data_IF_089194713714
#
_entry.id   IF_089194713714
#
_cell.length_a   1.000
_cell.length_b   1.000
_cell.length_c   1.000
_cell.angle_alpha   90.00
_cell.angle_beta   90.00
_cell.angle_gamma   90.00
#
_symmetry.space_group_name_H-M   'P 1'
#
loop_
_entity.id
_entity.type
_entity.pdbx_description
1 polymer ?
#
# COMPACT_ATOMS: atom_id res chain seq x y z
N UNK A 1 16.24 39.59 -45.66
CA UNK A 1 15.18 40.59 -46.86
C UNK A 1 14.51 41.24 -46.61
N UNK A 2 15.06 42.63 -46.56
CA UNK A 2 14.38 44.60 -45.93
C UNK A 2 13.27 44.74 -47.29
N UNK A 3 12.21 44.62 -47.09
CA UNK A 3 11.03 45.60 -47.94
C UNK A 3 10.96 46.89 -46.81
N UNK A 4 12.13 48.11 -47.44
CA UNK A 4 10.86 48.80 -47.20
C UNK A 4 9.74 49.18 -47.92
N UNK A 5 8.64 49.78 -46.90
CA UNK A 5 7.55 50.06 -47.80
C UNK A 5 8.00 51.57 -46.60
N UNK A 6 7.73 52.70 -47.44
CA UNK A 6 8.00 54.01 -47.35
C UNK A 6 6.43 54.27 -47.36
N UNK A 7 5.77 54.01 -46.14
CA UNK A 7 4.61 54.15 -45.10
C UNK A 7 4.80 55.94 -44.20
N UNK A 8 4.82 56.75 -45.28
CA UNK A 8 4.10 58.27 -44.59
C UNK A 8 3.73 57.85 -42.84
N UNK A 9 4.47 58.42 -42.02
CA UNK A 9 3.42 58.49 -40.94
C UNK A 9 1.72 58.21 -40.23
N UNK A 10 0.72 57.72 -40.40
CA UNK A 10 -0.50 58.09 -41.09
C UNK A 10 -1.11 59.19 -40.13
N UNK A 11 -0.18 59.88 -38.77
CA UNK A 11 -0.40 60.99 -38.13
C UNK A 11 -0.08 61.94 -39.10
N UNK A 12 0.69 62.18 -39.83
CA UNK A 12 1.68 63.31 -40.53
C UNK A 12 0.47 63.65 -41.89
N UNK A 13 -0.14 62.33 -42.51
CA UNK A 13 -1.39 62.67 -43.65
C UNK A 13 -2.63 62.91 -42.74
N UNK A 14 -2.59 62.52 -41.72
CA UNK A 14 -4.09 63.28 -41.01
C UNK A 14 -3.84 64.18 -40.77
N UNK A 15 -2.94 64.91 -40.15
CA UNK A 15 -2.82 66.34 -39.91
C UNK A 15 -3.04 67.56 -41.02
N UNK A 16 -1.85 66.52 -41.95
CA UNK A 16 -2.29 67.94 -43.69
C UNK A 16 -3.04 68.11 -43.96
N UNK A 17 -4.86 66.50 -43.70
CA UNK A 17 -5.60 66.51 -44.30
C UNK A 17 -6.73 67.53 -43.51
N UNK A 18 -6.51 67.64 -41.54
CA UNK A 18 -7.19 68.32 -41.17
C UNK A 18 -7.12 69.88 -41.71
N UNK A 19 -5.85 70.19 -41.73
CA UNK A 19 -5.47 71.92 -41.71
C UNK A 19 -5.80 71.94 -42.99
N UNK A 20 -5.72 71.06 -43.79
CA UNK A 20 -6.56 71.68 -45.08
C UNK A 20 -7.79 71.79 -45.44
N UNK A 21 -8.69 70.71 -44.56
CA UNK A 21 -10.25 70.95 -44.15
C UNK A 21 -10.40 72.65 -43.46
N UNK A 22 -9.86 72.36 -42.35
CA UNK A 22 -9.65 73.80 -41.92
C UNK A 22 -9.89 74.96 -42.49
N UNK A 23 -9.03 75.34 -43.34
CA UNK A 23 -8.31 76.10 -44.34
C UNK A 23 -9.57 76.08 -45.90
N UNK A 24 -10.17 75.30 -45.96
CA UNK A 24 -11.31 74.97 -47.01
C UNK A 24 -12.66 76.09 -46.52
N UNK A 25 -12.82 75.43 -45.20
CA UNK A 25 -13.98 75.97 -44.11
C UNK A 25 -13.71 77.52 -43.76
N UNK A 26 -12.60 78.02 -43.77
CA UNK A 26 -12.52 79.45 -43.61
C UNK A 26 -12.43 80.02 -44.85
N UNK A 27 -12.06 79.34 -46.18
CA UNK A 27 -12.50 80.09 -47.59
C UNK A 27 -13.92 79.86 -47.58
N UNK A 28 -14.47 78.77 -47.40
CA UNK A 28 -16.11 78.89 -47.71
C UNK A 28 -16.70 79.79 -47.03
N UNK A 29 -16.20 80.16 -45.37
CA UNK A 29 -16.86 80.77 -44.69
C UNK A 29 -16.54 82.38 -44.80
N UNK A 30 -15.95 82.80 -45.48
CA UNK A 30 -15.45 84.20 -46.04
C UNK A 30 -16.41 84.25 -47.17
N UNK A 31 -15.70 83.43 -48.11
CA UNK A 31 -16.86 83.15 -49.40
C UNK A 31 -18.14 83.69 -49.20
N UNK A 32 -19.21 82.96 -48.18
CA UNK A 32 -20.36 82.97 -47.65
C UNK A 32 -20.57 84.47 -47.15
N UNK A 33 -19.85 84.67 -46.36
CA UNK A 33 -19.43 86.03 -45.29
C UNK A 33 -19.94 87.02 -46.35
N UNK A 34 -19.13 87.14 -47.70
CA UNK A 34 -19.15 88.11 -48.18
C UNK A 34 -20.46 88.41 -49.29
N UNK A 35 -21.03 87.22 -49.08
CA UNK A 35 -22.17 87.57 -50.03
C UNK A 35 -23.47 87.41 -48.84
N UNK A 36 -23.76 87.84 -48.38
CA UNK A 36 -24.26 87.92 -47.02
C UNK A 36 -24.71 89.15 -46.79
N UNK A 37 -24.29 90.44 -47.18
CA UNK A 37 -24.74 91.60 -47.05
C UNK A 37 -26.17 92.35 -47.02
N UNK A 38 -26.64 91.11 -48.28
CA UNK A 38 -27.89 91.36 -48.53
C UNK A 38 -28.78 90.70 -48.77
N UNK A 39 -28.80 89.58 -47.92
CA UNK A 39 -29.94 88.59 -47.48
C UNK A 39 -30.50 88.77 -45.95
N UNK A 40 -31.75 88.60 -46.27
CA UNK A 40 -32.67 88.84 -44.32
C UNK A 40 -32.36 87.54 -43.52
N UNK A 41 -31.80 88.03 -42.24
CA UNK A 41 -31.04 87.27 -41.55
C UNK A 41 -31.81 85.56 -41.17
N UNK A 42 -33.30 85.87 -41.59
CA UNK A 42 -34.03 84.49 -41.22
C UNK A 42 -33.28 83.13 -41.88
N UNK A 43 -33.65 83.27 -43.19
CA UNK A 43 -33.05 82.34 -44.10
C UNK A 43 -31.54 81.56 -44.12
N UNK A 44 -30.87 82.25 -43.74
CA UNK A 44 -29.06 82.56 -43.52
C UNK A 44 -29.15 81.34 -41.78
N UNK A 45 -30.09 81.89 -40.84
CA UNK A 45 -29.74 80.73 -39.32
C UNK A 45 -30.51 79.37 -40.16
N UNK A 46 -31.49 79.68 -40.78
CA UNK A 46 -32.60 77.93 -41.36
C UNK A 46 -31.39 77.18 -42.14
N UNK A 47 -30.73 77.62 -42.81
CA UNK A 47 -29.93 76.99 -43.50
C UNK A 47 -28.47 76.29 -43.01
N UNK A 48 -27.94 77.33 -41.73
CA UNK A 48 -26.93 77.28 -41.13
C UNK A 48 -27.25 76.00 -39.94
N UNK A 49 -28.39 76.06 -39.51
CA UNK A 49 -29.24 74.81 -38.66
C UNK A 49 -29.56 73.70 -39.41
N UNK A 50 -29.69 73.88 -40.72
CA UNK A 50 -30.32 72.47 -41.39
C UNK A 50 -28.52 71.80 -41.94
N UNK A 51 -27.57 72.88 -42.05
CA UNK A 51 -26.17 71.78 -42.28
C UNK A 51 -26.06 71.19 -40.83
N UNK A 52 -25.69 71.94 -39.71
CA UNK A 52 -25.29 71.59 -38.52
C UNK A 52 -26.52 70.38 -37.83
N UNK A 53 -27.65 70.26 -38.45
CA UNK A 53 -28.46 69.33 -38.16
C UNK A 53 -27.81 67.73 -39.05
N UNK A 54 -27.72 68.10 -40.58
CA UNK A 54 -27.01 67.20 -41.17
C UNK A 54 -25.91 66.78 -40.61
N UNK A 55 -25.18 67.31 -40.08
CA UNK A 55 -23.32 67.08 -39.91
C UNK A 55 -23.71 66.14 -38.43
N UNK A 56 -24.76 66.89 -37.47
CA UNK A 56 -25.19 65.82 -35.99
C UNK A 56 -25.38 64.48 -36.65
N UNK A 57 -26.49 64.51 -37.47
CA UNK A 57 -26.69 63.56 -37.99
C UNK A 57 -25.93 62.19 -38.44
N UNK A 58 -24.22 62.73 -39.33
CA UNK A 58 -23.74 62.31 -39.59
C UNK A 58 -22.64 61.73 -38.51
N UNK A 59 -22.22 62.38 -37.37
CA UNK A 59 -21.75 62.22 -36.07
C UNK A 59 -22.47 60.67 -35.73
N UNK A 60 -23.95 60.86 -35.58
CA UNK A 60 -24.55 59.61 -35.02
C UNK A 60 -24.42 58.25 -36.23
N UNK A 61 -24.57 58.50 -37.12
CA UNK A 61 -24.30 57.34 -38.27
C UNK A 61 -22.95 56.62 -37.91
N UNK A 62 -21.75 57.66 -37.77
CA UNK A 62 -20.23 57.33 -37.68
C UNK A 62 -20.22 56.64 -36.09
N UNK A 63 -21.05 57.22 -35.61
CA UNK A 63 -20.81 56.43 -33.66
C UNK A 63 -21.49 55.22 -33.72
N UNK A 64 -22.28 55.02 -34.54
CA UNK A 64 -23.24 53.40 -34.68
C UNK A 64 -22.31 52.45 -35.50
N UNK A 65 -21.73 53.14 -36.72
CA UNK A 65 -20.89 52.14 -37.48
C UNK A 65 -19.59 51.63 -36.38
N UNK A 66 -19.01 52.40 -35.59
CA UNK A 66 -17.94 51.89 -34.57
C UNK A 66 -18.26 51.21 -33.70
N UNK A 67 -19.13 51.41 -32.87
CA UNK A 67 -20.48 50.79 -31.97
C UNK A 67 -20.40 48.97 -32.78
N UNK A 68 -21.03 48.98 -34.38
CA UNK A 68 -20.94 48.07 -35.05
C UNK A 68 -19.70 47.19 -34.54
N UNK A 69 -18.73 47.90 -34.77
CA UNK A 69 -17.33 47.30 -34.87
C UNK A 69 -17.04 46.36 -33.68
N UNK A 70 -17.37 47.40 -33.00
CA UNK A 70 -16.86 47.08 -31.35
C UNK A 70 -17.33 45.68 -30.82
N UNK A 71 -18.72 45.88 -31.38
CA UNK A 71 -19.29 44.70 -30.82
C UNK A 71 -19.30 43.46 -31.50
N UNK A 72 -18.66 43.76 -32.93
CA UNK A 72 -18.03 42.47 -33.67
C UNK A 72 -17.15 41.24 -33.15
N UNK A 73 -16.06 42.45 -32.59
CA UNK A 73 -15.03 42.19 -32.25
C UNK A 73 -14.50 42.01 -30.60
N UNK A 74 -15.59 42.00 -29.39
CA UNK A 74 -16.46 41.50 -28.85
C UNK A 74 -17.09 39.94 -28.63
N UNK A 75 -18.09 40.10 -29.96
CA UNK A 75 -17.99 38.65 -30.11
C UNK A 75 -17.28 37.54 -30.80
N UNK A 76 -15.98 38.01 -31.35
CA UNK A 76 -14.97 37.48 -31.27
C UNK A 76 -13.76 36.91 -30.53
N UNK A 77 -13.83 37.78 -29.49
CA UNK A 77 -13.36 37.99 -28.34
C UNK A 77 -14.02 36.50 -27.15
N UNK A 78 -15.04 36.89 -27.35
CA UNK A 78 -15.98 35.80 -26.31
C UNK A 78 -15.78 34.74 -27.16
N UNK A 79 -16.03 34.30 -27.92
CA UNK A 79 -15.25 33.04 -29.83
C UNK A 79 -14.63 32.53 -29.16
N UNK A 80 -12.84 33.20 -29.34
CA UNK A 80 -12.05 32.57 -28.66
C UNK A 80 -11.72 32.34 -27.53
N UNK A 81 -12.49 33.01 -26.58
CA UNK A 81 -12.35 32.82 -24.90
C UNK A 81 -13.05 31.09 -24.40
N UNK A 82 -13.99 31.16 -25.20
CA UNK A 82 -14.88 29.80 -24.76
C UNK A 82 -14.21 28.73 -25.50
N UNK A 83 -13.24 29.03 -26.40
CA UNK A 83 -12.30 27.68 -26.89
C UNK A 83 -11.16 27.77 -26.27
N UNK A 84 -10.87 28.79 -25.84
CA UNK A 84 -9.74 29.09 -24.67
C UNK A 84 -10.13 27.60 -23.41
N UNK A 85 -11.70 28.40 -22.83
CA UNK A 85 -11.89 27.93 -21.66
C UNK A 85 -12.17 26.00 -21.98
N UNK A 86 -12.65 25.63 -23.04
CA UNK A 86 -13.08 24.56 -23.52
C UNK A 86 -11.89 23.74 -23.43
N UNK A 87 -10.47 24.04 -23.97
CA UNK A 87 -8.83 23.42 -23.67
C UNK A 87 -8.73 23.19 -22.34
N UNK A 88 -9.21 24.46 -21.67
CA UNK A 88 -8.73 24.14 -20.40
C UNK A 88 -9.22 22.97 -19.63
N UNK A 89 -10.60 23.37 -19.85
CA UNK A 89 -11.39 22.06 -19.17
C UNK A 89 -11.06 20.41 -20.23
N UNK A 90 -10.64 20.40 -21.61
CA UNK A 90 -10.72 19.21 -21.71
C UNK A 90 -9.14 18.46 -21.15
N UNK A 91 -7.96 19.70 -20.83
CA UNK A 91 -6.78 19.52 -20.17
C UNK A 91 -7.11 18.75 -18.98
N UNK A 92 -7.89 19.55 -18.33
CA UNK A 92 -8.42 19.20 -16.84
C UNK A 92 -8.88 17.98 -16.60
N UNK A 93 -9.90 17.55 -17.55
CA UNK A 93 -10.14 16.19 -17.54
C UNK A 93 -9.72 15.28 -17.91
N UNK A 94 -8.78 15.32 -18.90
CA UNK A 94 -7.09 14.35 -19.05
C UNK A 94 -6.42 14.40 -17.88
N UNK A 95 -6.31 15.26 -17.37
CA UNK A 95 -5.54 15.31 -15.92
C UNK A 95 -6.06 14.18 -15.08
N UNK A 96 -7.59 14.73 -14.91
CA UNK A 96 -8.02 13.80 -13.73
C UNK A 96 -8.32 12.77 -14.30
N UNK A 97 -8.36 12.21 -15.71
CA UNK A 97 -8.15 10.93 -15.68
C UNK A 97 -6.61 9.92 -15.81
N UNK A 98 -5.67 10.61 -15.90
CA UNK A 98 -4.47 10.18 -15.37
C UNK A 98 -4.20 9.87 -13.78
N UNK A 99 -4.69 11.56 -13.43
CA UNK A 99 -5.07 11.14 -12.06
C UNK A 99 -5.24 9.78 -10.77
N UNK A 100 -6.77 9.77 -11.67
CA UNK A 100 -7.60 8.33 -11.23
C UNK A 100 -6.98 7.45 -11.70
N UNK A 101 -6.02 7.01 -13.15
CA UNK A 101 -5.73 6.19 -13.44
C UNK A 101 -4.27 5.70 -12.58
N UNK A 102 -4.07 6.33 -11.80
CA UNK A 102 -1.96 6.58 -11.24
C UNK A 102 -2.52 6.00 -10.10
N UNK A 103 -4.19 7.08 -9.29
CA UNK A 103 -4.45 6.11 -8.03
C UNK A 103 -5.00 4.71 -8.20
N UNK A 104 -5.39 4.64 -8.90
CA UNK A 104 -6.02 2.35 -9.68
C UNK A 104 -4.38 2.18 -9.61
N UNK A 105 -3.58 2.30 -10.14
CA UNK A 105 -2.46 1.51 -9.88
C UNK A 105 -1.57 1.58 -8.57
N UNK A 106 -1.84 2.92 -7.79
CA UNK A 106 -0.89 3.16 -6.17
C UNK A 106 -2.13 1.95 -5.37
N UNK A 107 -3.13 1.94 -5.59
CA UNK A 107 -3.97 1.00 -5.04
C UNK A 107 -3.72 -0.24 -5.42
N UNK A 108 -3.30 -0.57 -6.52
CA UNK A 108 -3.17 -2.66 -7.25
C UNK A 108 -1.85 -2.38 -6.22
N UNK A 109 -0.80 -1.66 -6.31
CA UNK A 109 0.49 -1.79 -5.72
C UNK A 109 0.77 -2.13 -4.25
N UNK A 110 -0.12 -0.87 -3.62
CA UNK A 110 -0.44 -1.25 -2.12
C UNK A 110 -1.45 -2.50 -1.37
N UNK A 111 -2.11 -3.07 -2.55
CA UNK A 111 -2.21 -4.31 -2.29
C UNK A 111 -1.87 -5.59 -2.13
N UNK A 112 -0.89 -5.28 -3.87
CA UNK A 112 0.10 -6.12 -3.53
C UNK A 112 1.01 -6.47 -2.39
N UNK A 113 1.66 -5.01 -2.21
CA UNK A 113 2.82 -5.07 -0.71
C UNK A 113 1.69 -5.62 0.35
N UNK A 114 0.59 -5.44 0.80
CA UNK A 114 -0.24 -6.00 1.56
C UNK A 114 -0.23 -7.33 2.06
N UNK A 115 -0.14 -7.88 0.94
CA UNK A 115 -0.24 -9.66 0.39
C UNK A 115 1.33 -10.36 0.76
N UNK A 116 1.88 -9.18 0.31
CA UNK A 116 3.46 -9.74 0.37
C UNK A 116 4.17 -9.57 1.83
N UNK A 117 3.63 -8.82 2.64
CA UNK A 117 3.58 -8.47 4.09
C UNK A 117 3.38 -9.39 4.87
N UNK A 118 1.81 -9.68 4.33
CA UNK A 118 1.43 -11.10 5.39
C UNK A 118 1.94 -12.35 4.70
N UNK A 119 2.37 -13.02 3.63
CA UNK A 119 3.38 -13.83 3.30
C UNK A 119 4.26 -14.09 3.95
N UNK A 120 5.31 -13.17 4.30
CA UNK A 120 6.64 -12.63 5.03
C UNK A 120 6.40 -12.98 6.27
N UNK A 121 4.76 -12.34 7.23
CA UNK A 121 5.02 -12.75 8.36
C UNK A 121 4.12 -13.72 9.05
N UNK A 122 3.28 -14.59 8.07
CA UNK A 122 2.79 -15.62 8.22
C UNK A 122 3.34 -16.35 9.31
N UNK A 123 2.28 -17.18 9.91
CA UNK A 123 3.04 -18.15 11.28
C UNK A 123 3.09 -19.11 10.21
N UNK A 124 3.72 -20.26 10.58
CA UNK A 124 4.33 -21.50 10.06
C UNK A 124 4.21 -22.78 10.82
N UNK A 125 3.53 -23.60 11.01
CA UNK A 125 3.60 -24.78 11.89
C UNK A 125 4.40 -25.54 11.41
N UNK A 126 5.62 -26.25 12.80
CA UNK A 126 6.40 -27.05 12.18
C UNK A 126 6.25 -28.25 13.15
N UNK A 127 6.53 -29.38 12.53
CA UNK A 127 6.08 -30.49 13.23
C UNK A 127 7.61 -31.45 12.74
N UNK A 128 8.45 -31.83 13.74
CA UNK A 128 9.76 -32.71 13.77
C UNK A 128 9.46 -33.69 15.03
N UNK A 129 10.60 -34.84 14.55
CA UNK A 129 10.84 -35.53 15.74
C UNK A 129 12.05 -35.10 16.19
N UNK A 130 11.87 -35.17 17.12
CA UNK A 130 13.62 -35.18 18.60
C UNK A 130 13.58 -36.16 19.28
N UNK A 131 15.02 -36.52 19.30
CA UNK A 131 15.57 -37.61 19.97
C UNK A 131 15.73 -36.98 21.30
N UNK A 132 15.48 -37.46 22.33
CA UNK A 132 15.70 -36.96 23.78
C UNK A 132 16.05 -38.32 24.77
N UNK A 133 17.15 -37.93 25.80
CA UNK A 133 17.32 -39.08 26.37
C UNK A 133 17.84 -40.01 26.00
N UNK A 134 19.13 -40.34 25.17
CA UNK A 134 19.11 -41.42 24.28
C UNK A 134 18.43 -42.47 23.20
N UNK A 135 16.70 -42.45 23.81
CA UNK A 135 16.07 -42.92 22.20
C UNK A 135 14.62 -42.86 22.08
N UNK A 136 14.24 -41.83 23.48
CA UNK A 136 12.89 -41.07 23.55
C UNK A 136 12.55 -40.53 22.33
N UNK A 137 11.66 -40.75 21.21
CA UNK A 137 11.01 -39.84 20.60
C UNK A 137 10.33 -38.95 20.83
N UNK A 138 10.13 -37.52 20.98
CA UNK A 138 9.36 -36.68 21.48
C UNK A 138 8.64 -36.31 20.05
N UNK A 139 7.75 -35.26 19.72
CA UNK A 139 6.91 -34.63 19.00
C UNK A 139 6.70 -33.40 19.04
N UNK A 140 8.06 -32.94 18.58
CA UNK A 140 7.89 -31.45 18.57
C UNK A 140 6.83 -30.55 17.69
N UNK A 141 6.11 -29.99 18.19
CA UNK A 141 4.81 -28.91 17.04
C UNK A 141 5.66 -27.48 17.48
N UNK A 142 5.93 -26.92 16.79
CA UNK A 142 6.34 -25.43 16.94
C UNK A 142 5.86 -24.75 16.20
N UNK A 143 5.29 -23.18 16.47
CA UNK A 143 5.24 -21.99 15.58
C UNK A 143 6.57 -21.62 15.55
N UNK A 144 6.67 -21.55 14.14
CA UNK A 144 8.53 -20.92 13.55
C UNK A 144 7.79 -19.78 12.65
N UNK A 145 7.02 -19.52 12.44
CA UNK A 145 6.64 -18.20 12.05
C UNK A 145 6.65 -16.51 12.46
N UNK A 146 6.68 -15.59 12.23
CA UNK A 146 6.74 -14.58 12.94
C UNK A 146 5.74 -13.69 13.55
N UNK A 147 4.50 -14.49 13.12
CA UNK A 147 3.00 -14.00 13.66
C UNK A 147 2.62 -15.31 14.74
N UNK A 148 1.78 -15.33 15.94
CA UNK A 148 0.65 -15.65 15.94
C UNK A 148 0.13 -16.93 14.93
N UNK A 149 -0.60 -17.98 15.05
CA UNK A 149 -1.31 -19.06 14.53
C UNK A 149 -2.86 -18.56 15.36
N UNK A 150 -3.90 -18.20 15.07
CA UNK A 150 -5.24 -18.13 15.59
C UNK A 150 -5.95 -18.80 15.04
N UNK A 151 -6.92 -19.35 16.19
CA UNK A 151 -7.80 -20.99 16.10
C UNK A 151 -6.72 -22.05 15.66
N UNK A 152 -5.75 -22.51 16.27
CA UNK A 152 -5.10 -23.47 15.64
C UNK A 152 -5.48 -24.70 16.18
N UNK A 153 -6.38 -25.35 14.89
CA UNK A 153 -6.53 -27.20 15.36
C UNK A 153 -5.84 -27.64 14.79
N UNK A 154 -5.77 -28.75 15.22
CA UNK A 154 -4.64 -29.79 14.91
C UNK A 154 -5.28 -31.51 14.55
N UNK A 155 -5.06 -32.41 13.84
CA UNK A 155 -5.86 -33.78 13.66
C UNK A 155 -4.43 -34.41 13.15
N UNK A 156 -4.84 -36.24 13.92
CA UNK A 156 -3.86 -37.01 13.36
C UNK A 156 -4.64 -37.66 12.46
N UNK A 157 -4.51 -38.63 11.65
CA UNK A 157 -4.96 -39.79 10.66
C UNK A 157 -4.97 -40.84 11.53
N UNK A 158 -3.79 -41.32 11.98
CA UNK A 158 -4.10 -42.68 13.03
C UNK A 158 -3.74 -42.39 14.54
N UNK A 159 -4.11 -42.91 15.38
CA UNK A 159 -3.73 -42.95 16.80
C UNK A 159 -3.06 -43.66 17.12
N UNK A 160 -2.14 -42.40 17.88
CA UNK A 160 -0.82 -43.16 18.09
C UNK A 160 -1.13 -43.44 19.89
N UNK A 161 -0.04 -44.49 20.37
CA UNK A 161 -0.29 -44.51 21.72
C UNK A 161 1.21 -44.69 22.32
N UNK A 162 1.23 -43.92 23.51
CA UNK A 162 2.45 -43.74 24.00
C UNK A 162 3.22 -44.95 24.66
N UNK A 163 4.71 -45.15 24.11
CA UNK A 163 5.38 -46.57 24.10
C UNK A 163 4.61 -47.63 23.75
N UNK A 164 3.58 -47.61 22.84
CA UNK A 164 2.75 -48.82 22.96
C UNK A 164 1.86 -49.50 23.36
N UNK A 165 1.83 -48.53 24.67
CA UNK A 165 0.77 -49.09 25.56
C UNK A 165 -1.17 -48.73 25.65
N UNK A 166 -1.35 -49.69 25.78
CA UNK A 166 -2.92 -49.55 25.45
C UNK A 166 -3.64 -49.10 26.85
N UNK A 167 -4.64 -47.90 26.59
CA UNK A 167 -5.45 -47.43 27.71
C UNK A 167 -5.52 -47.74 28.87
N UNK A 168 -5.52 -49.11 29.26
CA UNK A 168 -6.00 -49.63 30.51
C UNK A 168 -4.58 -49.26 31.90
N UNK A 169 -3.60 -48.89 31.36
CA UNK A 169 -2.31 -48.02 31.98
C UNK A 169 -2.33 -46.98 32.63
N UNK A 170 -3.09 -45.97 32.10
CA UNK A 170 -3.58 -44.71 32.48
C UNK A 170 -2.64 -44.08 31.54
N UNK A 171 -2.04 -43.69 30.85
CA UNK A 171 -1.55 -42.82 29.83
C UNK A 171 -2.30 -43.29 28.39
N UNK A 172 -2.81 -42.17 28.20
CA UNK A 172 -3.57 -41.83 26.71
C UNK A 172 -3.13 -41.22 26.21
N UNK A 173 -2.96 -41.78 24.73
CA UNK A 173 -2.57 -41.71 23.56
C UNK A 173 -2.34 -40.23 23.47
N UNK A 174 -1.53 -39.64 22.49
CA UNK A 174 -1.27 -38.13 21.71
C UNK A 174 -2.35 -38.00 21.20
N UNK A 175 -3.35 -38.63 20.28
CA UNK A 175 -4.14 -38.24 19.65
C UNK A 175 -5.47 -38.19 20.17
N UNK A 176 -5.12 -38.13 21.73
CA UNK A 176 -6.12 -37.46 22.88
C UNK A 176 -5.92 -36.40 24.08
N UNK A 177 -4.96 -35.86 23.32
CA UNK A 177 -3.93 -34.41 24.05
C UNK A 177 -5.27 -33.59 23.82
N UNK A 178 -5.07 -32.72 24.59
CA UNK A 178 -6.11 -31.89 24.60
C UNK A 178 -6.22 -30.68 23.51
N UNK A 179 -4.82 -30.25 23.24
CA UNK A 179 -4.34 -29.78 21.59
C UNK A 179 -4.65 -30.40 20.24
N UNK A 180 -5.35 -31.86 20.24
CA UNK A 180 -5.99 -32.09 18.99
C UNK A 180 -7.46 -32.08 19.37
N UNK A 181 -8.10 -31.98 20.13
CA UNK A 181 -9.54 -31.99 20.27
C UNK A 181 -10.20 -30.63 20.73
N UNK A 182 -9.49 -29.51 20.95
CA UNK A 182 -9.39 -28.48 20.99
C UNK A 182 -8.97 -27.30 20.11
N UNK A 183 -9.85 -26.42 19.66
CA UNK A 183 -8.72 -24.96 19.28
C UNK A 183 -8.32 -24.35 19.96
N UNK A 184 -7.05 -24.29 19.66
CA UNK A 184 -6.13 -22.98 20.67
C UNK A 184 -6.62 -21.60 19.87
N UNK A 185 -6.65 -20.83 20.78
CA UNK A 185 -7.34 -19.66 20.26
C UNK A 185 -5.73 -18.59 19.50
N UNK A 186 -4.57 -18.89 20.61
CA UNK A 186 -3.53 -18.12 19.69
C UNK A 186 -2.16 -19.13 20.43
N UNK A 187 -1.69 -20.18 19.11
CA UNK A 187 -0.14 -20.03 19.16
C UNK A 187 0.35 -19.28 19.04
N UNK A 188 1.19 -18.87 19.94
CA UNK A 188 2.54 -17.64 19.80
C UNK A 188 3.59 -17.70 19.06
N UNK A 189 4.45 -17.00 18.70
CA UNK A 189 5.69 -17.48 17.83
C UNK A 189 6.57 -17.80 18.69
N UNK A 190 7.27 -19.10 18.57
CA UNK A 190 8.22 -19.67 19.45
C UNK A 190 7.57 -20.04 20.48
N UNK A 191 6.19 -20.44 20.14
CA UNK A 191 5.75 -21.62 21.02
C UNK A 191 5.52 -22.69 20.64
N UNK A 192 5.76 -24.10 21.57
CA UNK A 192 5.94 -25.33 21.40
C UNK A 192 5.42 -25.94 22.43
N UNK A 193 4.79 -27.05 21.30
CA UNK A 193 3.98 -28.50 22.37
C UNK A 193 5.14 -29.69 21.89
N UNK A 194 5.26 -30.20 23.10
CA UNK A 194 5.71 -31.57 23.25
C UNK A 194 4.88 -33.00 23.57
N UNK A 195 5.09 -33.71 22.72
CA UNK A 195 4.25 -34.99 22.72
C UNK A 195 5.36 -36.17 23.17
N UNK A 196 5.67 -36.91 23.77
CA UNK A 196 6.28 -37.90 23.85
C UNK A 196 5.91 -38.87 23.37
N UNK A 197 6.50 -39.86 22.41
CA UNK A 197 6.11 -40.82 21.19
C UNK A 197 6.40 -42.11 21.47
N UNK A 198 7.43 -42.92 21.53
CA UNK A 198 7.81 -44.22 21.77
C UNK A 198 9.58 -44.10 21.58
N UNK A 199 10.28 -45.07 22.74
CA UNK A 199 11.46 -45.22 22.49
C UNK A 199 11.84 -46.56 21.59
N UNK A 200 13.29 -46.20 20.24
CA UNK A 200 13.60 -46.65 19.52
C UNK A 200 13.39 -48.48 19.51
N UNK A 201 13.80 -48.87 21.11
CA UNK A 201 13.58 -50.47 21.45
C UNK A 201 12.12 -50.56 21.02
N UNK A 202 10.84 -49.96 21.41
CA UNK A 202 9.31 -50.20 20.89
C UNK A 202 9.00 -49.89 19.85
N UNK A 203 10.05 -48.99 18.75
CA UNK A 203 9.44 -49.10 17.15
C UNK A 203 9.84 -50.54 16.82
N UNK A 204 10.94 -51.46 17.43
CA UNK A 204 11.46 -52.13 16.88
C UNK A 204 10.28 -53.60 16.60
N UNK A 205 9.58 -53.77 15.31
CA UNK A 205 8.72 -54.93 14.75
C UNK A 205 7.35 -54.14 13.98
N UNK A 206 7.40 -53.01 14.78
CA UNK A 206 5.83 -51.98 14.55
C UNK A 206 6.33 -52.02 12.85
N UNK A 207 4.57 -51.90 12.44
CA UNK A 207 4.75 -51.86 10.70
C UNK A 207 3.98 -50.35 10.57
N UNK A 208 3.80 -49.64 9.61
CA UNK A 208 3.25 -48.58 9.27
C UNK A 208 1.61 -48.58 9.45
N UNK A 209 1.10 -49.47 9.75
CA UNK A 209 -0.28 -49.57 10.26
C UNK A 209 -0.13 -50.02 11.59
N UNK A 210 0.78 -50.40 12.01
CA UNK A 210 0.32 -50.81 13.45
C UNK A 210 -0.44 -50.13 14.37
N UNK A 211 -1.46 -50.77 15.07
CA UNK A 211 -2.58 -49.69 15.56
C UNK A 211 -2.70 -49.16 17.13
N UNK A 212 -1.30 -49.24 17.78
CA UNK A 212 -0.33 -48.77 18.81
C UNK A 212 0.78 -48.03 18.08
N UNK A 213 1.21 -48.28 17.39
CA UNK A 213 2.66 -47.55 17.45
C UNK A 213 2.84 -47.51 15.04
N UNK A 214 2.03 -46.90 15.13
CA UNK A 214 1.68 -46.36 13.39
C UNK A 214 3.29 -45.53 12.76
N UNK A 215 4.39 -46.63 12.55
CA UNK A 215 5.60 -45.70 12.13
C UNK A 215 5.45 -43.99 11.16
N UNK A 216 4.09 -44.87 10.13
CA UNK A 216 4.15 -43.55 8.89
C UNK A 216 2.77 -42.94 9.28
N UNK A 217 2.82 -41.79 9.43
CA UNK A 217 1.27 -40.63 10.01
C UNK A 217 1.34 -39.39 9.44
N UNK A 218 0.21 -38.47 9.70
CA UNK A 218 -0.04 -37.77 9.12
C UNK A 218 -0.30 -36.35 10.43
N UNK A 219 0.18 -35.38 10.32
CA UNK A 219 -0.37 -34.64 11.52
C UNK A 219 -1.05 -33.35 10.01
N UNK A 220 -2.37 -32.80 10.75
CA UNK A 220 -2.91 -31.88 9.74
C UNK A 220 -3.32 -30.15 10.63
N UNK A 221 -2.45 -29.48 10.79
CA UNK A 221 -2.49 -28.36 11.15
C UNK A 221 -3.64 -26.97 10.56
N UNK A 222 -4.38 -26.92 10.68
CA UNK A 222 -5.23 -25.53 10.19
C UNK A 222 -5.32 -24.49 11.28
N UNK A 223 -5.01 -23.17 10.84
CA UNK A 223 -5.11 -22.15 11.73
C UNK A 223 -6.01 -21.09 10.60
N UNK A 224 -6.21 -19.82 10.93
CA UNK A 224 -6.23 -18.59 10.99
C UNK A 224 -4.88 -17.43 10.81
N UNK A 225 -4.77 -16.72 10.26
CA UNK A 225 -4.42 -15.47 9.95
C UNK A 225 -4.63 -14.36 8.78
N UNK A 226 -4.61 -13.37 9.12
CA UNK A 226 -4.71 -12.37 8.01
C UNK A 226 -6.81 -12.32 7.69
N UNK A 227 -7.37 -13.07 8.30
CA UNK A 227 -8.62 -13.28 7.66
C UNK A 227 -8.55 -14.23 7.08
N UNK A 228 -7.40 -15.13 6.81
CA UNK A 228 -7.64 -16.43 5.71
C UNK A 228 -7.03 -17.48 6.46
N UNK A 229 -7.79 -18.39 5.88
CA UNK A 229 -7.69 -19.87 6.80
C UNK A 229 -6.62 -20.58 5.88
N UNK A 230 -5.68 -21.28 6.58
CA UNK A 230 -4.35 -21.96 5.91
C UNK A 230 -4.52 -23.33 6.77
N UNK A 231 -4.14 -24.60 6.10
CA UNK A 231 -3.97 -26.01 5.90
C UNK A 231 -2.33 -26.76 6.26
N UNK A 232 -1.52 -27.26 6.70
CA UNK A 232 -0.58 -27.52 6.73
C UNK A 232 -0.32 -29.08 7.18
N UNK A 233 -0.19 -29.66 6.10
CA UNK A 233 -0.16 -31.27 6.34
C UNK A 233 1.34 -32.04 6.41
N UNK A 234 2.02 -32.83 7.58
CA UNK A 234 2.94 -33.05 7.71
C UNK A 234 3.01 -34.30 7.79
N UNK A 235 3.56 -35.10 7.09
CA UNK A 235 3.70 -36.75 6.61
C UNK A 235 5.38 -36.64 8.05
N UNK A 236 5.09 -37.82 8.90
CA UNK A 236 5.97 -38.20 9.82
C UNK A 236 6.12 -39.61 9.50
N UNK A 237 7.37 -40.04 9.51
CA UNK A 237 8.20 -41.18 9.47
C UNK A 237 9.12 -41.49 10.43
N UNK A 238 8.70 -42.60 10.92
CA UNK A 238 9.38 -43.09 12.18
C UNK A 238 10.14 -44.38 11.87
N UNK A 239 10.43 -44.56 10.52
CA UNK A 239 11.09 -45.86 10.19
C UNK A 239 12.50 -45.68 10.18
N UNK A 240 12.88 -44.26 10.27
CA UNK A 240 14.24 -43.83 9.88
C UNK A 240 14.85 -44.33 11.64
N UNK A 241 14.30 -44.44 12.65
CA UNK A 241 14.50 -44.32 13.93
C UNK A 241 14.45 -45.92 14.39
N UNK A 242 14.02 -46.86 13.36
CA UNK A 242 13.81 -47.85 13.43
C UNK A 242 15.35 -49.01 13.77
N UNK A 243 15.93 -49.44 14.77
CA UNK A 243 16.90 -49.46 14.61
C UNK A 243 18.21 -48.45 14.95
N UNK A 244 17.77 -47.26 15.10
CA UNK A 244 18.61 -46.31 15.23
C UNK A 244 19.18 -46.07 16.76
N UNK A 245 20.68 -45.79 16.88
CA UNK A 245 21.46 -45.54 18.37
C UNK A 245 21.32 -44.11 18.36
N UNK A 246 21.29 -43.35 19.33
CA UNK A 246 21.58 -42.12 19.46
C UNK A 246 23.18 -42.55 20.24
N UNK A 247 24.37 -41.32 19.52
CA UNK A 247 25.85 -41.23 20.27
C UNK A 247 25.29 -40.66 21.80
N UNK A 248 26.05 -41.70 22.46
CA UNK A 248 25.81 -41.13 23.98
C UNK A 248 26.78 -39.99 23.93
N UNK A 249 25.87 -38.98 24.83
CA UNK A 249 26.73 -37.52 24.92
C UNK A 249 27.54 -37.55 26.04
N UNK A 250 28.72 -38.04 26.03
CA UNK A 250 29.79 -38.92 26.64
C UNK A 250 29.87 -36.94 28.00
N UNK A 251 29.78 -35.88 27.30
CA UNK A 251 29.93 -34.81 28.05
C UNK A 251 28.99 -34.30 29.53
N UNK A 252 27.73 -34.57 29.16
CA UNK A 252 26.70 -34.75 30.55
C UNK A 252 26.96 -35.70 31.32
N UNK A 253 27.27 -36.55 31.37
CA UNK A 253 27.35 -37.75 31.83
C UNK A 253 28.35 -37.14 32.83
N UNK A 254 30.05 -36.57 31.98
CA UNK A 254 31.26 -36.18 32.58
C UNK A 254 30.77 -34.78 33.65
N UNK A 255 29.86 -34.12 33.48
CA UNK A 255 29.27 -33.11 33.91
C UNK A 255 28.35 -33.85 35.42
N UNK A 256 27.68 -34.52 35.37
CA UNK A 256 26.78 -35.40 36.22
C UNK A 256 27.94 -36.31 37.35
N UNK A 257 29.27 -36.62 36.51
CA UNK A 257 30.27 -36.92 37.94
C UNK A 257 30.36 -35.97 38.53
N UNK A 258 31.12 -35.39 38.26
CA UNK A 258 31.62 -33.88 38.70
C UNK A 258 30.77 -33.48 39.40
N UNK A 259 29.58 -33.12 39.70
CA UNK A 259 28.65 -32.69 40.22
C UNK A 259 28.56 -33.28 41.53
N UNK A 260 28.34 -34.74 41.58
CA UNK A 260 28.18 -35.79 42.62
C UNK A 260 29.34 -35.74 43.22
N UNK A 261 30.79 -35.57 42.65
CA UNK A 261 31.96 -35.40 43.03
C UNK A 261 32.14 -34.42 44.61
N UNK A 262 31.84 -33.16 43.97
CA UNK A 262 31.61 -31.79 44.70
C UNK A 262 30.50 -32.05 45.62
N UNK A 263 29.41 -32.46 45.43
CA UNK A 263 28.76 -32.85 46.55
C UNK A 263 28.73 -33.81 47.58
N UNK A 264 29.93 -34.41 47.30
CA UNK A 264 30.77 -35.80 48.04
C UNK A 264 31.55 -34.59 49.16
N UNK A 265 32.43 -34.16 48.54
CA UNK A 265 33.04 -33.17 48.91
C UNK A 265 32.74 -32.33 49.79
N UNK A 266 31.69 -31.29 49.92
CA UNK A 266 30.75 -30.61 50.63
C UNK A 266 30.19 -31.46 51.71
N UNK A 267 29.79 -32.31 51.19
CA UNK A 267 29.30 -33.64 52.93
C UNK A 267 30.19 -33.83 53.64
N UNK A 268 31.67 -33.94 52.83
CA UNK A 268 33.01 -34.31 53.83
C UNK A 268 33.02 -33.24 54.52
N UNK A 269 33.11 -32.10 53.95
CA UNK A 269 33.90 -30.69 54.67
C UNK A 269 32.63 -30.27 55.52
N UNK A 270 31.33 -30.81 55.35
CA UNK A 270 30.52 -30.45 56.91
C UNK A 270 30.70 -31.14 57.85
N UNK A 271 30.73 -32.54 57.40
CA UNK A 271 31.28 -33.78 58.19
C UNK A 271 32.32 -33.30 59.56
N UNK A 272 33.66 -32.92 58.71
CA UNK A 272 34.99 -32.40 59.11
C UNK A 272 34.94 -31.43 60.11
N UNK A 273 33.68 -30.28 59.98
CA UNK A 273 33.35 -29.32 60.11
C UNK A 273 32.41 -29.27 62.04
N UNK A 274 31.94 -30.43 61.58
CA UNK A 274 31.08 -31.04 62.76
C UNK A 274 31.50 -31.90 64.15
N UNK A 275 33.13 -32.71 63.42
CA UNK A 275 33.89 -33.02 64.90
C UNK A 275 34.24 -31.99 65.38
N UNK A 276 34.66 -31.98 66.55
CA UNK A 276 35.52 -31.20 67.35
C UNK A 276 37.00 -32.15 67.14
N UNK A 277 37.41 -31.24 67.06
CA UNK A 277 39.06 -31.01 67.33
C UNK A 277 39.42 -31.85 68.82
N UNK A 278 39.38 -33.42 69.05
CA UNK A 278 40.02 -33.44 70.66
C UNK A 278 41.85 -33.30 69.99
N UNK A 279 41.96 -32.14 70.65
CA UNK A 279 43.11 -32.12 70.50
C UNK A 279 43.62 -32.70 72.26
N UNK A 280 44.45 -33.61 71.84
CA UNK A 280 45.05 -33.67 73.24
C UNK A 280 46.52 -33.28 73.29
#
# INVERSE_FOLDING_TARGET
>A
MLKEDSQLPPLLVRGCLTILFLALVVVLIDQYLRGWVWYPPDTVFEAAGTLVAALAFWGVVATVSLQSRELALQRQELADTRKELQRQAKAQEKSEQALSEQVSALHRQADALTAQTAAISRPYISVRIRVQQDTLLILEIQNTGKSPALNLTMTLDKEFHIMGVTESERIPGIHRAFSFHNTIPAFSNGMKLLFPLATGDKLKGSSPDDPLIPLVFTLTATYAYAGQQYSEVHSIDLRMFNNSFVEQNFELDRLTAISKSLESIAKSTERMSKEPRSLS
#
